data_IF_895128576915
#
_entry.id   IF_895128576915
#
_cell.length_a   1.000
_cell.length_b   1.000
_cell.length_c   1.000
_cell.angle_alpha   90.00
_cell.angle_beta   90.00
_cell.angle_gamma   90.00
#
_symmetry.space_group_name_H-M   'P 1'
#
loop_
_entity.id
_entity.type
_entity.pdbx_description
1 polymer ?
#
# COMPACT_ATOMS: atom_id res chain seq x y z
N UNK A 1 21.24 12.39 2.85
CA UNK A 1 21.68 14.01 2.51
C UNK A 1 21.81 14.39 3.74
N UNK A 2 22.69 14.53 4.66
CA UNK A 2 23.40 15.57 5.71
C UNK A 2 24.80 15.16 5.49
N UNK A 3 25.31 15.72 4.52
CA UNK A 3 26.77 16.04 4.22
C UNK A 3 27.89 16.29 5.28
N UNK A 4 27.74 16.10 6.54
CA UNK A 4 28.61 16.70 7.77
C UNK A 4 29.08 15.75 8.11
N UNK A 5 30.71 16.80 7.96
CA UNK A 5 31.49 16.25 8.34
C UNK A 5 32.05 16.83 9.81
N UNK A 6 33.07 15.90 10.71
CA UNK A 6 33.67 16.06 11.55
C UNK A 6 33.59 17.29 12.33
N UNK A 7 34.53 18.58 11.17
CA UNK A 7 34.61 19.60 11.47
C UNK A 7 33.22 20.54 11.63
N UNK A 8 31.94 20.63 10.97
CA UNK A 8 31.14 21.35 10.55
C UNK A 8 30.16 20.44 11.93
N UNK A 9 30.47 19.61 12.57
CA UNK A 9 29.85 18.77 13.61
C UNK A 9 30.14 19.59 14.91
N UNK A 10 31.27 20.08 14.86
CA UNK A 10 32.43 20.89 15.80
C UNK A 10 31.60 22.61 15.55
N UNK A 11 31.70 23.04 14.56
CA UNK A 11 31.10 24.03 14.27
C UNK A 11 29.91 24.22 15.20
N UNK A 12 29.20 23.78 14.51
CA UNK A 12 27.55 23.47 14.96
C UNK A 12 27.57 23.30 16.78
N UNK A 13 28.46 22.92 17.10
CA UNK A 13 28.49 22.92 18.76
C UNK A 13 28.65 24.04 19.40
N UNK A 14 30.04 24.44 18.67
CA UNK A 14 30.36 25.71 19.53
C UNK A 14 28.86 26.99 19.53
N UNK A 15 28.20 26.44 17.62
CA UNK A 15 27.15 27.66 17.95
C UNK A 15 25.77 27.69 18.98
N UNK A 16 25.88 26.00 18.72
CA UNK A 16 24.91 25.75 19.99
C UNK A 16 25.44 26.39 21.51
N UNK A 17 26.08 26.20 21.59
CA UNK A 17 26.85 26.53 23.16
C UNK A 17 26.74 28.51 23.50
N UNK A 18 26.92 28.95 22.40
CA UNK A 18 27.17 30.40 22.11
C UNK A 18 25.54 30.93 22.17
N UNK A 19 24.88 30.38 21.55
CA UNK A 19 23.15 30.93 21.13
C UNK A 19 22.35 30.12 22.52
N UNK A 20 22.59 28.83 23.42
CA UNK A 20 22.42 28.41 24.55
C UNK A 20 23.11 29.04 25.42
N UNK A 21 23.96 28.93 25.54
CA UNK A 21 25.03 29.08 26.84
C UNK A 21 25.52 27.72 27.69
N UNK A 22 27.08 27.75 27.29
CA UNK A 22 27.47 26.56 28.11
C UNK A 22 27.19 26.23 29.38
N UNK A 23 26.53 27.13 30.05
CA UNK A 23 26.14 26.75 31.33
C UNK A 23 24.60 26.12 31.51
N UNK A 24 23.51 26.52 30.46
CA UNK A 24 22.38 26.37 30.35
C UNK A 24 22.09 24.66 29.19
N UNK A 25 23.01 24.58 28.19
CA UNK A 25 23.16 22.99 27.54
C UNK A 25 23.34 21.99 28.63
N UNK A 26 23.61 21.56 29.63
CA UNK A 26 23.46 20.71 30.64
C UNK A 26 22.42 20.30 31.17
N UNK A 27 22.03 21.70 31.58
CA UNK A 27 20.89 21.53 32.37
C UNK A 27 19.47 21.05 31.13
N UNK A 28 19.76 21.52 29.84
CA UNK A 28 18.46 20.66 28.92
C UNK A 28 18.73 19.62 28.45
N UNK A 29 19.71 18.86 28.25
CA UNK A 29 20.74 17.55 28.01
C UNK A 29 19.59 16.75 29.70
N UNK A 30 19.80 17.13 30.56
CA UNK A 30 19.39 16.50 32.00
C UNK A 30 18.31 16.16 31.80
N UNK A 31 17.17 17.63 31.46
CA UNK A 31 16.16 17.14 30.79
C UNK A 31 15.07 16.42 30.01
N UNK A 32 16.21 16.32 28.78
CA UNK A 32 15.63 15.34 28.24
C UNK A 32 15.82 14.11 28.29
N UNK A 33 17.05 14.09 29.03
CA UNK A 33 17.85 12.23 29.00
C UNK A 33 16.89 12.12 29.72
N UNK A 34 15.86 12.75 31.52
CA UNK A 34 14.92 12.36 32.49
C UNK A 34 13.66 11.64 31.79
N UNK A 35 13.29 12.83 30.36
CA UNK A 35 12.23 12.88 29.57
C UNK A 35 12.16 11.30 28.65
N UNK A 36 13.27 11.03 28.18
CA UNK A 36 13.87 9.92 27.88
C UNK A 36 13.48 8.43 28.49
N UNK A 37 14.05 8.53 29.61
CA UNK A 37 14.30 7.29 30.51
C UNK A 37 12.53 6.88 30.79
N UNK A 38 12.17 8.43 31.58
CA UNK A 38 10.19 8.01 31.49
C UNK A 38 9.78 7.28 30.41
N UNK A 39 9.72 8.12 29.63
CA UNK A 39 9.24 7.53 27.61
C UNK A 39 9.54 6.11 28.02
N UNK A 40 10.92 5.36 27.89
CA UNK A 40 11.19 4.01 27.59
C UNK A 40 10.99 3.42 29.04
N UNK A 41 10.59 3.73 30.72
CA UNK A 41 9.96 3.26 31.29
C UNK A 41 8.22 3.09 31.04
N UNK A 42 8.01 4.23 30.55
CA UNK A 42 6.26 3.89 29.78
C UNK A 42 5.82 3.01 28.84
N UNK A 43 6.75 2.92 27.56
CA UNK A 43 7.58 1.94 26.76
C UNK A 43 7.13 0.28 26.95
N UNK A 44 8.25 0.44 27.80
CA UNK A 44 8.78 -0.86 28.53
C UNK A 44 7.20 -1.37 29.20
N UNK A 45 6.75 -1.21 30.24
CA UNK A 45 5.26 -1.32 30.66
C UNK A 45 3.65 -1.72 29.74
N UNK A 46 4.07 -0.52 28.85
CA UNK A 46 3.18 -0.66 27.73
C UNK A 46 3.07 -1.97 26.97
N UNK A 47 4.18 -2.07 26.74
CA UNK A 47 4.89 -3.43 25.88
C UNK A 47 4.42 -4.64 26.82
N UNK A 48 4.79 -4.48 28.27
CA UNK A 48 4.43 -6.06 29.26
C UNK A 48 3.14 -5.91 28.94
N UNK A 49 2.35 -5.16 29.14
CA UNK A 49 0.59 -5.15 29.44
C UNK A 49 0.13 -5.39 28.27
N UNK A 50 0.85 -5.60 27.14
CA UNK A 50 -0.08 -5.40 25.37
C UNK A 50 0.77 -7.21 25.69
N UNK A 51 1.67 -7.67 25.97
CA UNK A 51 2.64 -8.77 26.27
C UNK A 51 1.82 -10.43 27.40
N UNK A 52 1.17 -8.99 28.05
CA UNK A 52 0.24 -10.31 28.96
C UNK A 52 -1.31 -10.06 28.25
N UNK A 53 -1.95 -9.27 28.29
CA UNK A 53 -2.80 -9.07 27.69
C UNK A 53 -3.33 -9.77 26.18
N UNK A 54 -2.45 -9.98 25.65
CA UNK A 54 -2.42 -10.36 24.30
C UNK A 54 -1.52 -11.45 23.86
N UNK A 55 -1.12 -12.46 24.96
CA UNK A 55 -0.03 -13.33 25.33
C UNK A 55 0.10 -14.16 23.86
N UNK A 56 1.10 -14.57 23.04
CA UNK A 56 1.39 -15.35 21.62
C UNK A 56 0.70 -15.06 20.72
N UNK A 57 -0.47 -14.44 20.58
CA UNK A 57 -1.04 -13.73 18.83
C UNK A 57 -0.21 -12.53 18.97
N UNK A 58 0.17 -11.78 19.50
CA UNK A 58 1.32 -10.47 19.12
C UNK A 58 2.60 -10.78 18.71
N UNK A 59 3.06 -11.48 18.70
CA UNK A 59 4.36 -12.54 18.78
C UNK A 59 4.22 -12.71 17.02
N UNK A 60 3.27 -13.34 16.54
CA UNK A 60 2.93 -13.33 14.90
C UNK A 60 2.94 -12.36 13.88
N UNK A 61 2.23 -11.34 14.38
CA UNK A 61 1.91 -9.93 13.80
C UNK A 61 3.40 -9.27 13.50
N UNK A 62 3.65 -9.77 12.68
CA UNK A 62 4.93 -9.30 12.21
C UNK A 62 5.10 -7.64 11.61
N UNK A 63 5.09 -7.11 12.76
CA UNK A 63 5.33 -5.46 12.34
C UNK A 63 6.22 -4.67 11.38
N UNK A 64 6.96 -6.24 11.09
CA UNK A 64 7.82 -5.86 9.72
C UNK A 64 6.83 -5.97 8.45
N UNK A 65 6.19 -6.50 8.55
CA UNK A 65 5.16 -6.37 7.49
C UNK A 65 4.13 -5.37 7.44
N UNK A 66 3.78 -4.67 8.77
CA UNK A 66 3.49 -3.06 8.54
C UNK A 66 4.03 -1.93 8.30
N UNK A 67 5.53 -2.20 8.28
CA UNK A 67 6.74 -1.05 7.60
C UNK A 67 6.34 -0.71 6.14
N UNK A 68 6.05 0.59 6.29
CA UNK A 68 5.54 1.01 4.82
C UNK A 68 7.03 1.09 3.66
N UNK A 69 7.97 0.89 4.68
CA UNK A 69 8.88 0.86 3.83
C UNK A 69 9.68 -0.16 2.94
N UNK A 70 8.88 -1.43 3.56
CA UNK A 70 9.19 -2.88 3.03
C UNK A 70 8.58 -3.25 2.07
N UNK A 71 7.59 -2.45 1.70
CA UNK A 71 6.71 -2.56 0.29
C UNK A 71 7.85 -2.18 -0.43
N UNK A 72 8.58 -2.89 -1.01
CA UNK A 72 9.69 -2.69 -2.12
C UNK A 72 9.29 -3.06 -3.29
N UNK A 73 8.83 -2.39 -4.22
CA UNK A 73 8.40 -2.39 -5.23
C UNK A 73 8.67 -3.35 -6.08
N UNK A 74 9.88 -3.46 -6.15
CA UNK A 74 11.37 -4.25 -6.70
C UNK A 74 10.84 -5.81 -6.72
N UNK A 75 10.37 -6.37 -5.55
CA UNK A 75 9.61 -7.53 -5.30
C UNK A 75 8.13 -7.80 -6.41
N UNK A 76 7.23 -6.91 -6.57
CA UNK A 76 6.14 -6.85 -6.98
C UNK A 76 7.09 -6.90 -8.31
N UNK A 77 7.40 -5.72 -8.83
CA UNK A 77 7.62 -5.59 -10.44
C UNK A 77 8.56 -7.26 -10.99
N UNK A 78 9.34 -8.04 -10.26
CA UNK A 78 10.55 -8.96 -10.23
C UNK A 78 9.60 -9.94 -10.24
N UNK A 79 8.27 -10.72 -9.44
CA UNK A 79 7.25 -11.44 -9.53
C UNK A 79 6.59 -11.60 -10.93
N UNK A 80 6.34 -10.12 -11.07
CA UNK A 80 5.32 -9.38 -12.31
C UNK A 80 6.01 -10.06 -13.83
N UNK A 81 7.52 -10.20 -13.72
CA UNK A 81 8.36 -10.24 -14.74
C UNK A 81 8.41 -12.06 -14.90
N UNK A 82 8.52 -12.32 -14.04
CA UNK A 82 9.08 -13.81 -14.09
C UNK A 82 7.91 -14.77 -14.47
N UNK A 83 6.59 -14.00 -13.49
CA UNK A 83 5.04 -14.83 -13.97
C UNK A 83 4.80 -14.68 -15.62
N UNK A 84 5.28 -13.20 -15.91
CA UNK A 84 5.43 -13.05 -17.66
C UNK A 84 5.90 -13.52 -18.71
N UNK A 85 7.41 -13.53 -18.02
CA UNK A 85 8.49 -14.83 -19.23
C UNK A 85 7.81 -16.16 -19.03
N UNK A 86 7.10 -16.80 -18.15
CA UNK A 86 6.84 -18.10 -18.19
C UNK A 86 5.74 -17.83 -18.61
N UNK A 87 4.64 -17.23 -18.76
CA UNK A 87 3.34 -17.74 -19.74
C UNK A 87 4.06 -17.09 -21.02
N UNK A 88 4.98 -16.33 -21.80
CA UNK A 88 4.88 -16.33 -22.70
C UNK A 88 5.99 -17.29 -23.26
N UNK A 89 6.70 -18.25 -22.72
CA UNK A 89 7.68 -19.42 -22.79
C UNK A 89 6.24 -20.47 -23.03
N UNK A 90 5.26 -20.37 -22.35
CA UNK A 90 4.50 -21.24 -22.40
C UNK A 90 3.34 -21.11 -23.70
N UNK A 91 2.62 -19.98 -23.72
CA UNK A 91 2.13 -19.52 -25.00
C UNK A 91 2.80 -20.00 -26.48
N UNK A 92 4.30 -19.58 -26.04
CA UNK A 92 4.96 -20.03 -27.78
C UNK A 92 5.09 -21.56 -27.83
N UNK A 93 5.37 -22.73 -26.65
CA UNK A 93 4.92 -23.60 -26.44
C UNK A 93 3.81 -24.17 -27.75
N UNK A 94 2.37 -23.50 -27.20
CA UNK A 94 1.37 -23.48 -27.48
C UNK A 94 1.01 -22.92 -29.02
N UNK A 95 1.96 -22.29 -29.27
CA UNK A 95 1.56 -21.81 -30.59
C UNK A 95 2.51 -22.81 -31.89
N UNK A 96 3.63 -23.07 -31.12
CA UNK A 96 4.41 -24.19 -31.82
C UNK A 96 3.80 -25.58 -32.48
N UNK A 97 2.59 -25.66 -31.71
CA UNK A 97 1.93 -27.47 -31.63
C UNK A 97 0.40 -26.97 -32.32
N UNK A 98 -0.10 -25.84 -32.24
CA UNK A 98 -0.69 -25.16 -33.12
C UNK A 98 -0.69 -25.03 -34.74
N UNK A 99 0.26 -24.49 -34.53
CA UNK A 99 0.86 -24.66 -36.46
C UNK A 99 1.23 -25.75 -36.96
N UNK A 100 1.76 -27.15 -36.21
CA UNK A 100 1.61 -27.96 -36.61
C UNK A 100 0.39 -28.88 -36.73
N UNK A 101 -0.82 -28.63 -36.28
CA UNK A 101 -1.98 -29.27 -36.09
C UNK A 101 -3.09 -28.60 -37.65
N UNK A 102 -2.80 -27.70 -38.27
CA UNK A 102 -3.30 -26.48 -38.97
C UNK A 102 -3.14 -27.12 -40.41
N UNK A 103 -1.85 -27.79 -41.20
CA UNK A 103 -1.71 -27.94 -42.05
C UNK A 103 -3.00 -29.89 -42.38
N UNK A 104 -3.46 -30.34 -41.49
CA UNK A 104 -4.22 -31.14 -41.93
C UNK A 104 -5.83 -31.26 -41.63
N UNK A 105 -6.49 -30.83 -42.46
CA UNK A 105 -7.97 -30.72 -42.23
C UNK A 105 -8.58 -29.17 -43.06
N UNK A 106 -9.42 -29.98 -44.17
CA UNK A 106 -10.12 -29.60 -44.61
C UNK A 106 -11.28 -28.25 -44.60
N UNK A 107 -11.50 -27.66 -46.40
CA UNK A 107 -12.72 -27.34 -46.84
C UNK A 107 -13.58 -27.78 -46.56
N UNK A 108 -14.56 -26.48 -46.74
CA UNK A 108 -15.66 -26.16 -47.37
C UNK A 108 -16.79 -25.84 -46.60
N UNK A 109 -17.27 -24.75 -47.22
CA UNK A 109 -19.01 -24.41 -47.53
C UNK A 109 -20.21 -24.06 -45.86
N UNK A 110 -20.51 -23.13 -45.83
CA UNK A 110 -21.02 -22.80 -45.44
C UNK A 110 -22.64 -23.00 -46.19
N UNK A 111 -24.58 -22.19 -45.70
CA UNK A 111 -24.20 -21.90 -44.84
C UNK A 111 -25.80 -22.19 -44.09
N UNK A 112 -26.59 -20.96 -42.63
CA UNK A 112 -27.64 -20.99 -42.41
C UNK A 112 -28.60 -21.87 -41.63
N UNK A 113 -29.18 -21.84 -40.52
CA UNK A 113 -30.32 -21.62 -40.29
C UNK A 113 -30.67 -20.93 -38.85
N UNK A 114 -30.78 -19.89 -38.58
CA UNK A 114 -32.16 -19.28 -37.37
C UNK A 114 -33.84 -20.41 -37.06
N UNK A 115 -34.14 -20.83 -36.05
CA UNK A 115 -33.96 -19.60 -34.90
C UNK A 115 -34.41 -20.42 -33.55
N UNK A 116 -34.57 -19.37 -32.94
CA UNK A 116 -35.68 -19.21 -31.45
C UNK A 116 -35.42 -20.04 -30.50
N UNK A 117 -35.55 -18.81 -29.47
CA UNK A 117 -36.08 -18.68 -27.77
C UNK A 117 -35.13 -19.24 -27.00
N UNK A 118 -34.85 -18.50 -26.04
CA UNK A 118 -34.55 -18.71 -24.23
C UNK A 118 -34.36 -17.15 -23.91
N UNK A 119 -35.67 -16.87 -23.06
CA UNK A 119 -35.86 -15.77 -22.19
C UNK A 119 -34.52 -16.21 -21.28
N UNK A 120 -33.55 -15.04 -20.54
CA UNK A 120 -32.91 -14.87 -19.95
C UNK A 120 -32.99 -13.00 -19.65
N UNK A 121 -33.56 -13.04 -18.86
CA UNK A 121 -33.12 -10.99 -18.39
C UNK A 121 -31.52 -10.91 -17.82
N UNK A 122 -30.82 -10.66 -18.63
CA UNK A 122 -29.70 -10.30 -17.96
C UNK A 122 -29.56 -8.58 -17.95
N UNK A 123 -30.38 -8.64 -16.86
CA UNK A 123 -30.04 -6.73 -16.34
C UNK A 123 -28.53 -6.54 -16.45
N UNK A 124 -28.10 -5.81 -17.62
CA UNK A 124 -26.38 -5.86 -17.54
C UNK A 124 -26.01 -4.39 -16.75
N UNK A 125 -25.98 -4.72 -15.36
CA UNK A 125 -25.35 -4.42 -14.42
C UNK A 125 -23.82 -3.98 -14.83
N UNK A 126 -23.43 -2.88 -15.32
CA UNK A 126 -22.10 -2.22 -16.10
C UNK A 126 -21.74 -2.30 -14.68
N UNK A 127 -20.80 -3.61 -13.70
CA UNK A 127 -20.14 -3.12 -12.76
C UNK A 127 -18.72 -2.22 -12.72
N UNK A 128 -19.48 -0.84 -12.33
CA UNK A 128 -18.37 0.02 -12.47
C UNK A 128 -17.11 -0.11 -11.43
N UNK A 129 -16.24 0.20 -11.92
CA UNK A 129 -15.11 -0.31 -10.84
C UNK A 129 -15.29 0.48 -9.92
N UNK A 130 -14.39 0.61 -8.62
CA UNK A 130 -14.15 1.24 -7.64
C UNK A 130 -14.14 2.81 -7.44
N UNK A 131 -13.46 3.14 -8.26
CA UNK A 131 -13.14 4.37 -9.46
C UNK A 131 -14.17 5.03 -9.98
N UNK A 132 -14.44 4.39 -10.93
CA UNK A 132 -15.90 5.12 -11.40
C UNK A 132 -16.87 5.10 -10.77
N UNK A 133 -17.55 4.55 -9.69
CA UNK A 133 -18.25 4.60 -8.96
C UNK A 133 -18.12 5.73 -8.01
N UNK A 134 -16.48 5.99 -7.56
CA UNK A 134 -16.28 7.19 -6.58
C UNK A 134 -16.29 8.50 -7.48
N UNK A 135 -16.05 8.38 -9.00
CA UNK A 135 -16.11 9.41 -10.06
C UNK A 135 -17.40 9.88 -10.09
N UNK A 136 -18.80 9.28 -10.39
CA UNK A 136 -19.75 8.89 -10.15
C UNK A 136 -20.73 9.50 -9.19
N UNK A 137 -20.32 10.00 -8.31
CA UNK A 137 -21.10 9.74 -6.74
C UNK A 137 -20.04 11.13 -6.59
N UNK A 138 -18.85 11.51 -7.32
CA UNK A 138 -18.33 13.35 -7.10
C UNK A 138 -19.11 14.10 -7.84
N UNK A 139 -19.23 13.80 -9.00
CA UNK A 139 -20.20 14.19 -10.13
C UNK A 139 -21.60 14.71 -9.66
N UNK A 140 -22.11 13.99 -8.51
CA UNK A 140 -23.37 13.63 -7.91
C UNK A 140 -23.73 15.09 -6.80
N UNK A 141 -22.33 15.02 -6.48
CA UNK A 141 -22.17 16.20 -5.23
C UNK A 141 -22.14 17.58 -5.88
N UNK A 142 -23.18 18.41 -5.56
CA UNK A 142 -23.46 19.72 -5.46
C UNK A 142 -22.90 20.17 -4.44
N UNK A 143 -21.48 20.74 -4.77
CA UNK A 143 -20.68 21.17 -3.58
C UNK A 143 -20.98 22.43 -3.18
N UNK A 144 -21.53 23.39 -4.30
CA UNK A 144 -22.56 24.60 -3.92
C UNK A 144 -23.68 24.88 -3.01
N UNK A 145 -23.97 23.29 -2.47
CA UNK A 145 -25.22 23.69 -1.78
C UNK A 145 -24.55 22.60 -0.44
N UNK A 146 -24.87 23.54 0.70
CA UNK A 146 -24.61 23.28 2.10
C UNK A 146 -25.49 22.39 2.65
N UNK A 147 -25.22 21.35 3.10
CA UNK A 147 -25.60 20.11 3.79
C UNK A 147 -26.88 21.15 4.93
N UNK A 148 -27.93 20.76 4.93
CA UNK A 148 -28.79 21.05 5.60
C UNK A 148 -28.56 20.46 7.06
N UNK A 149 -29.13 21.41 8.39
CA UNK A 149 -28.70 21.37 9.96
C UNK A 149 -29.64 20.41 10.27
N UNK A 150 -28.95 19.34 10.71
CA UNK A 150 -29.69 18.42 11.23
C UNK A 150 -29.77 18.27 12.62
N UNK A 151 -31.16 18.72 13.38
CA UNK A 151 -31.23 18.74 14.74
C UNK A 151 -31.25 17.79 15.68
N UNK A 152 -30.99 16.67 15.45
CA UNK A 152 -31.31 14.76 15.49
C UNK A 152 -29.83 14.55 16.16
N UNK A 153 -28.64 15.54 15.55
CA UNK A 153 -27.39 15.28 16.18
C UNK A 153 -26.71 15.85 17.58
N UNK A 154 -27.94 15.81 18.70
CA UNK A 154 -27.45 16.39 20.39
C UNK A 154 -27.94 15.17 20.54
#
# INVERSE_FOLDING_TARGET
MFGINGTEMLILVVVALVVIGPKRLPEYAEKLRDLVRQFRRMAEGAKESVQRDFGDEFKDVDWQKLDPRQYDPRRIVREALSEEDTAIRESKRGAASRTAATESGATAVGPAAEPATGETESTTEVRLSPIERFQAQAAKRQRAEAAPFDPDAT
#
